data_IF_356153541725
#
_entry.id   IF_356153541725
#
_cell.length_a   1.000
_cell.length_b   1.000
_cell.length_c   1.000
_cell.angle_alpha   90.00
_cell.angle_beta   90.00
_cell.angle_gamma   90.00
#
_symmetry.space_group_name_H-M   'P 1'
#
loop_
_entity.id
_entity.type
_entity.pdbx_description
1 polymer ?
#
# COMPACT_ATOMS: atom_id res chain seq x y z
N UNK A 1 -4.43 -14.49 -14.17
CA UNK A 1 -3.23 -15.32 -14.47
C UNK A 1 -2.66 -16.03 -15.39
N UNK A 2 -4.21 -16.76 -16.27
CA UNK A 2 -3.93 -17.21 -17.88
C UNK A 2 -3.51 -15.75 -19.02
N UNK A 3 -3.97 -14.29 -18.72
CA UNK A 3 -3.56 -13.33 -19.82
C UNK A 3 -1.90 -13.05 -19.50
N UNK A 4 -1.41 -13.35 -18.06
CA UNK A 4 0.24 -13.56 -17.86
C UNK A 4 0.54 -14.39 -18.58
N UNK A 5 0.25 -15.27 -18.37
CA UNK A 5 1.13 -16.43 -19.04
C UNK A 5 0.88 -16.43 -20.56
N UNK A 6 0.07 -16.02 -21.15
CA UNK A 6 -0.37 -16.08 -22.69
C UNK A 6 0.84 -14.45 -23.24
N UNK A 7 0.80 -13.30 -22.14
CA UNK A 7 1.64 -12.31 -22.46
C UNK A 7 3.61 -12.94 -22.30
N UNK A 8 3.57 -14.06 -22.00
CA UNK A 8 4.87 -14.70 -21.67
C UNK A 8 4.74 -15.04 -22.48
N UNK A 9 4.13 -16.38 -23.18
CA UNK A 9 4.55 -16.75 -24.65
C UNK A 9 5.11 -16.16 -25.46
N UNK A 10 3.88 -14.83 -26.26
CA UNK A 10 4.19 -13.77 -27.36
C UNK A 10 5.48 -13.11 -26.76
N UNK A 11 6.46 -12.84 -25.60
CA UNK A 11 7.35 -11.96 -25.60
C UNK A 11 8.71 -12.97 -25.53
N UNK A 12 8.14 -14.25 -24.86
CA UNK A 12 9.17 -15.25 -25.53
C UNK A 12 9.43 -15.88 -26.98
N UNK A 13 8.66 -15.68 -28.16
CA UNK A 13 8.73 -15.80 -29.30
C UNK A 13 9.27 -14.79 -29.94
N UNK A 14 9.69 -13.67 -29.55
CA UNK A 14 10.12 -12.58 -29.85
C UNK A 14 11.62 -12.28 -29.83
N UNK A 15 11.93 -12.86 -28.67
CA UNK A 15 13.50 -12.99 -28.07
C UNK A 15 13.99 -14.33 -28.07
N UNK A 16 14.50 -14.76 -29.47
CA UNK A 16 15.32 -16.23 -29.58
C UNK A 16 16.43 -16.23 -28.16
N UNK A 17 15.96 -16.53 -27.14
CA UNK A 17 17.34 -16.74 -25.94
C UNK A 17 17.26 -17.92 -25.79
N UNK A 18 18.08 -19.02 -26.02
CA UNK A 18 18.59 -20.70 -25.44
C UNK A 18 18.14 -20.56 -24.30
N UNK A 19 17.16 -20.88 -23.99
CA UNK A 19 16.57 -21.25 -22.56
C UNK A 19 16.49 -23.14 -22.83
N UNK A 20 17.45 -23.29 -21.67
CA UNK A 20 17.17 -24.82 -21.85
C UNK A 20 16.32 -25.98 -21.98
N UNK A 21 16.37 -27.06 -22.24
CA UNK A 21 15.16 -27.65 -22.42
C UNK A 21 13.96 -28.28 -21.18
N UNK A 22 15.14 -28.41 -20.28
CA UNK A 22 14.71 -28.37 -18.74
C UNK A 22 13.24 -27.55 -18.36
N UNK A 23 13.87 -26.22 -18.45
CA UNK A 23 12.64 -25.26 -18.17
C UNK A 23 10.98 -25.17 -19.07
N UNK A 24 11.47 -25.44 -20.06
CA UNK A 24 10.44 -26.17 -21.52
C UNK A 24 9.45 -27.31 -20.85
N UNK A 25 10.29 -28.11 -20.29
CA UNK A 25 9.64 -29.14 -19.91
C UNK A 25 9.01 -28.86 -18.28
N UNK A 26 9.58 -28.58 -17.25
CA UNK A 26 8.95 -28.39 -16.70
C UNK A 26 7.68 -27.22 -16.50
N UNK A 27 8.02 -26.51 -17.43
CA UNK A 27 6.57 -25.56 -17.53
C UNK A 27 5.53 -26.17 -18.23
N UNK A 28 6.06 -26.94 -19.02
CA UNK A 28 4.71 -28.15 -19.36
C UNK A 28 4.13 -29.40 -18.60
N UNK A 29 4.76 -30.03 -18.22
CA UNK A 29 4.21 -30.46 -16.87
C UNK A 29 3.46 -29.62 -15.85
N UNK A 30 3.58 -28.38 -15.64
CA UNK A 30 2.87 -27.56 -15.04
C UNK A 30 1.62 -27.21 -15.27
N UNK A 31 2.01 -27.11 -16.43
CA UNK A 31 0.71 -26.46 -16.92
C UNK A 31 -0.04 -27.77 -17.49
N UNK A 32 0.50 -29.33 -17.86
CA UNK A 32 -0.64 -30.54 -18.14
C UNK A 32 -1.45 -30.41 -16.45
N UNK A 33 -0.60 -30.62 -15.69
CA UNK A 33 -1.21 -30.89 -13.98
C UNK A 33 -1.86 -29.98 -14.23
N UNK A 34 -1.77 -28.00 -13.95
CA UNK A 34 -3.05 -27.38 -14.09
C UNK A 34 -4.06 -27.54 -14.59
N UNK A 35 -4.22 -28.00 -16.02
CA UNK A 35 -5.41 -28.22 -16.91
C UNK A 35 -6.25 -29.75 -16.56
N UNK A 36 -5.36 -30.71 -15.77
CA UNK A 36 -6.05 -31.57 -15.82
C UNK A 36 -6.59 -31.48 -13.88
N UNK A 37 -6.16 -31.30 -13.47
CA UNK A 37 -6.47 -31.55 -11.64
C UNK A 37 -6.06 -30.14 -11.06
N UNK A 38 -6.88 -29.10 -11.28
CA UNK A 38 -6.79 -27.68 -10.67
C UNK A 38 -6.12 -27.69 -9.26
N UNK A 39 -6.93 -28.90 -8.75
CA UNK A 39 -7.46 -28.87 -7.53
C UNK A 39 -6.13 -29.47 -6.18
N UNK A 40 -5.33 -30.00 -7.43
CA UNK A 40 -3.88 -30.67 -6.70
C UNK A 40 -3.03 -29.48 -6.40
N UNK A 41 -3.24 -28.32 -6.93
CA UNK A 41 -2.58 -27.08 -6.74
C UNK A 41 -2.88 -26.28 -5.89
N UNK A 42 -4.15 -26.27 -5.34
CA UNK A 42 -4.89 -25.60 -4.24
C UNK A 42 -4.10 -24.81 -3.71
N UNK A 43 -3.58 -26.31 -2.42
CA UNK A 43 -2.63 -26.09 -1.61
C UNK A 43 -1.49 -25.56 -1.50
N UNK A 44 -0.94 -25.25 -2.83
CA UNK A 44 0.59 -24.39 -2.97
C UNK A 44 0.17 -23.18 -3.05
N UNK A 45 -1.25 -22.88 -4.20
CA UNK A 45 -1.52 -21.94 -4.26
C UNK A 45 -1.75 -20.69 -2.70
N UNK A 46 -2.32 -21.57 -1.79
CA UNK A 46 -3.14 -21.08 -0.51
C UNK A 46 -1.24 -21.10 0.42
N UNK A 47 -0.36 -21.86 0.48
CA UNK A 47 0.72 -21.48 0.87
C UNK A 47 1.40 -20.54 0.08
N UNK A 48 1.15 -20.24 -0.70
CA UNK A 48 2.31 -18.99 -1.48
C UNK A 48 0.89 -17.83 -1.42
N UNK A 49 -0.45 -17.64 -1.08
CA UNK A 49 -0.61 -16.84 -0.97
C UNK A 49 -0.44 -16.02 0.71
N UNK A 50 -0.49 -17.39 1.68
CA UNK A 50 -0.28 -17.07 2.77
C UNK A 50 1.47 -16.43 3.11
N UNK A 51 2.26 -16.91 2.19
CA UNK A 51 3.57 -16.40 2.33
C UNK A 51 3.23 -15.06 2.01
N UNK A 52 2.63 -14.19 0.82
CA UNK A 52 2.16 -13.02 0.66
C UNK A 52 1.59 -12.20 1.19
N UNK A 53 0.79 -12.95 1.89
CA UNK A 53 0.62 -11.97 3.14
C UNK A 53 1.14 -12.12 4.44
N UNK A 54 1.99 -12.78 5.03
CA UNK A 54 2.91 -12.79 5.74
C UNK A 54 4.30 -11.85 5.44
N UNK A 55 4.32 -11.56 3.70
CA UNK A 55 5.46 -10.83 3.33
C UNK A 55 4.80 -9.39 3.40
N UNK A 56 3.51 -9.38 2.97
CA UNK A 56 2.84 -8.00 3.22
C UNK A 56 2.71 -7.72 4.63
N UNK A 57 2.70 -8.45 5.86
CA UNK A 57 2.84 -7.84 7.03
C UNK A 57 3.94 -7.43 7.38
N UNK A 58 5.16 -7.65 6.94
CA UNK A 58 6.70 -6.53 6.69
C UNK A 58 6.92 -5.65 5.98
N UNK A 59 6.12 -6.03 4.88
CA UNK A 59 6.49 -4.57 4.17
C UNK A 59 5.20 -3.71 4.20
N UNK A 60 4.23 -3.79 4.75
CA UNK A 60 3.52 -2.57 4.99
C UNK A 60 3.90 -1.72 6.08
N UNK A 61 4.45 -1.78 7.51
CA UNK A 61 5.22 -1.16 8.38
C UNK A 61 6.78 -0.68 7.67
N UNK A 62 7.10 -1.45 7.01
CA UNK A 62 8.62 -0.66 6.08
C UNK A 62 8.17 0.53 4.71
N UNK A 63 6.97 0.16 4.32
CA UNK A 63 6.77 1.19 3.69
C UNK A 63 6.25 2.53 4.47
N UNK A 64 5.30 2.19 5.93
CA UNK A 64 5.28 3.27 6.36
C UNK A 64 6.00 3.93 7.24
N UNK A 65 6.98 3.49 7.65
CA UNK A 65 8.13 3.84 8.32
C UNK A 65 8.97 4.76 7.14
N UNK A 66 8.91 3.70 5.48
CA UNK A 66 9.63 4.94 5.23
C UNK A 66 9.07 6.35 4.69
N UNK A 67 7.53 6.07 4.63
CA UNK A 67 7.07 7.65 4.18
C UNK A 67 7.34 8.75 5.47
N UNK A 68 6.63 7.96 6.95
CA UNK A 68 7.20 8.29 8.28
C UNK A 68 8.26 9.29 8.40
N UNK A 69 9.06 8.17 8.19
CA UNK A 69 10.53 9.07 8.46
C UNK A 69 11.49 9.95 6.91
N UNK A 70 10.37 9.53 6.06
CA UNK A 70 11.14 10.10 4.85
C UNK A 70 10.30 11.64 4.66
N UNK A 71 9.10 11.59 5.13
CA UNK A 71 8.42 12.80 4.79
C UNK A 71 7.56 13.43 6.02
N UNK A 72 7.28 12.53 6.55
CA UNK A 72 6.45 13.15 8.07
C UNK A 72 7.34 13.96 8.85
N UNK A 73 8.30 12.97 9.54
CA UNK A 73 9.42 13.40 10.26
C UNK A 73 10.38 14.69 9.62
N UNK A 74 10.93 14.76 8.27
CA UNK A 74 11.07 15.63 7.85
C UNK A 74 10.44 17.25 8.06
N UNK A 75 8.91 17.15 7.49
CA UNK A 75 8.03 17.89 7.77
C UNK A 75 7.73 18.85 8.68
N UNK A 76 7.73 18.10 9.56
CA UNK A 76 7.39 18.28 11.65
C UNK A 76 9.01 18.97 11.62
N UNK A 77 9.73 18.36 11.63
CA UNK A 77 11.54 18.85 11.68
C UNK A 77 11.59 20.59 10.87
N UNK A 78 10.83 20.91 9.99
CA UNK A 78 11.21 22.18 9.40
C UNK A 78 10.26 22.94 10.02
N UNK A 79 8.60 22.58 10.09
CA UNK A 79 7.81 23.27 10.54
C UNK A 79 8.32 24.09 11.92
N UNK A 80 9.17 22.59 12.58
CA UNK A 80 9.61 23.41 14.09
C UNK A 80 10.76 24.16 14.10
N UNK A 81 11.59 23.84 13.15
CA UNK A 81 12.43 25.06 12.63
C UNK A 81 11.94 26.10 12.24
N UNK A 82 10.97 26.64 11.49
CA UNK A 82 10.49 27.86 11.17
C UNK A 82 9.48 28.39 12.31
N UNK A 83 9.39 27.88 13.42
CA UNK A 83 8.49 28.34 14.63
C UNK A 83 7.19 27.90 14.34
N UNK A 84 6.52 27.39 13.44
CA UNK A 84 5.47 27.03 13.50
C UNK A 84 5.01 25.87 14.45
N UNK A 85 4.25 26.46 15.12
CA UNK A 85 3.15 25.17 15.76
C UNK A 85 1.65 25.32 15.30
N UNK A 86 1.48 24.52 14.27
CA UNK A 86 0.08 24.81 13.95
C UNK A 86 -1.18 24.28 15.29
N UNK A 87 -0.81 22.75 16.16
CA UNK A 87 -1.24 22.19 17.21
C UNK A 87 -1.30 23.34 18.60
N UNK A 88 -0.58 24.48 18.83
CA UNK A 88 -0.73 24.97 19.73
C UNK A 88 -0.06 23.94 21.22
N UNK A 89 0.83 23.33 21.16
CA UNK A 89 1.06 22.33 21.79
C UNK A 89 2.00 23.50 23.33
N UNK A 90 2.42 24.27 22.74
CA UNK A 90 3.22 25.44 23.86
C UNK A 90 2.34 26.03 24.54
N UNK A 91 2.48 25.54 26.01
CA UNK A 91 1.00 26.37 27.07
C UNK A 91 1.87 27.71 27.51
N UNK A 92 1.26 28.37 27.30
CA UNK A 92 1.15 29.35 27.83
C UNK A 92 0.99 29.77 29.53
N UNK A 93 1.42 30.46 29.97
CA UNK A 93 1.26 30.35 31.66
C UNK A 93 0.36 32.00 31.70
N UNK A 94 0.63 32.40 30.94
CA UNK A 94 0.21 33.95 30.97
C UNK A 94 -1.40 34.28 30.19
N UNK A 95 -1.95 33.09 29.56
CA UNK A 95 -3.02 32.85 28.96
C UNK A 95 -4.40 32.64 30.19
N UNK A 96 -5.04 33.51 30.26
CA UNK A 96 -6.54 32.99 31.03
C UNK A 96 -7.43 32.00 30.57
N UNK A 97 -7.03 31.53 29.32
CA UNK A 97 -8.41 30.36 28.45
C UNK A 97 -7.54 30.25 27.04
N UNK A 98 -7.57 28.96 27.02
CA UNK A 98 -7.00 28.81 25.68
C UNK A 98 -8.12 28.57 24.73
N UNK A 99 -9.39 29.26 24.58
CA UNK A 99 -10.43 28.96 24.31
C UNK A 99 -10.51 29.61 22.69
N UNK A 100 -10.53 29.36 21.39
CA UNK A 100 -10.38 29.72 20.09
C UNK A 100 -11.85 30.61 20.60
N UNK A 101 -11.63 31.81 20.43
CA UNK A 101 -13.05 32.07 20.25
C UNK A 101 -13.64 32.68 18.93
N UNK A 102 -14.87 31.68 18.23
CA UNK A 102 -15.53 31.41 17.19
C UNK A 102 -15.97 32.52 16.79
N UNK A 103 -16.40 32.72 15.55
CA UNK A 103 -17.72 34.13 15.48
C UNK A 103 -18.32 33.27 15.26
N UNK A 104 -19.60 34.05 15.80
CA UNK A 104 -20.93 33.34 15.58
C UNK A 104 -21.49 32.72 14.10
N UNK A 105 -21.56 31.14 13.98
CA UNK A 105 -21.79 30.68 12.89
C UNK A 105 -22.79 31.80 12.04
N UNK A 106 -23.39 31.50 10.77
CA UNK A 106 -24.06 31.70 10.08
C UNK A 106 -25.66 31.63 10.90
N UNK A 107 -26.84 32.59 10.69
CA UNK A 107 -27.98 32.59 11.28
C UNK A 107 -28.46 31.20 11.01
N UNK A 108 -29.21 30.59 11.80
CA UNK A 108 -29.63 29.33 12.01
C UNK A 108 -30.51 29.15 10.83
N UNK A 109 -31.58 30.12 10.48
CA UNK A 109 -32.11 29.86 8.91
C UNK A 109 -31.02 29.56 7.47
N UNK A 110 -30.08 29.02 7.72
CA UNK A 110 -29.13 28.45 7.10
C UNK A 110 -29.00 27.40 6.59
N UNK A 111 -29.50 26.69 8.00
CA UNK A 111 -29.08 24.98 7.89
C UNK A 111 -30.50 24.52 7.25
N UNK A 112 -31.03 24.46 6.06
CA UNK A 112 -32.36 23.95 5.15
C UNK A 112 -32.45 22.74 5.50
N UNK A 113 -31.21 21.77 5.51
CA UNK A 113 -31.08 20.49 5.50
C UNK A 113 -30.25 19.72 6.54
N UNK A 114 -30.74 19.86 8.07
CA UNK A 114 -29.76 19.54 8.55
C UNK A 114 -29.81 17.41 9.19
N UNK A 115 -30.48 16.57 8.57
CA UNK A 115 -31.40 15.41 8.65
C UNK A 115 -31.45 14.75 6.71
#
# INVERSE_FOLDING_TARGET
>A
MAAALALVTLINGWHSGRLWPWTLALAAVFAVIAAIRPAALHPLNRAWTKLGLLLHKIANPIVMGLIFYGTILPTGLVMRWSGKDPLRLKRDASTESYWIRRTPGPAPETMRDQF
#
